data_IF_631015385713
#
_entry.id   IF_631015385713
#
_cell.length_a   1.000
_cell.length_b   1.000
_cell.length_c   1.000
_cell.angle_alpha   90.00
_cell.angle_beta   90.00
_cell.angle_gamma   90.00
#
_symmetry.space_group_name_H-M   'P 1'
#
loop_
_entity.id
_entity.type
_entity.pdbx_description
1 polymer ?
#
# COMPACT_ATOMS: atom_id res chain seq x y z
N UNK A 1 -33.79 -0.43 37.19
CA UNK A 1 -32.31 -0.47 36.65
C UNK A 1 -32.01 -1.54 35.73
N UNK A 2 -32.60 -2.76 35.65
CA UNK A 2 -31.67 -3.95 34.63
C UNK A 2 -32.32 -3.48 33.37
N UNK A 3 -33.15 -2.60 32.90
CA UNK A 3 -33.59 -2.70 31.62
C UNK A 3 -32.73 -1.75 30.79
N UNK A 4 -32.42 -0.68 31.44
CA UNK A 4 -31.56 0.29 31.03
C UNK A 4 -29.74 -0.14 30.66
N UNK A 5 -29.31 -1.70 31.44
CA UNK A 5 -28.23 -2.10 31.26
C UNK A 5 -28.32 -3.03 30.16
N UNK A 6 -29.22 -3.54 30.31
CA UNK A 6 -29.39 -4.23 28.76
C UNK A 6 -29.36 -3.66 27.56
N UNK A 7 -29.91 -2.24 27.32
CA UNK A 7 -30.37 -1.70 26.18
C UNK A 7 -28.53 -1.01 25.76
N UNK A 8 -28.19 -0.48 27.09
CA UNK A 8 -26.81 -0.36 27.25
C UNK A 8 -25.73 -1.07 26.42
N UNK A 9 -25.96 -2.65 26.70
CA UNK A 9 -24.94 -3.61 26.68
C UNK A 9 -25.33 -4.21 24.94
N UNK A 10 -26.28 -4.23 24.38
CA UNK A 10 -27.04 -4.22 23.51
C UNK A 10 -26.36 -3.19 22.04
N UNK A 11 -26.35 -2.28 22.24
CA UNK A 11 -25.66 -1.06 21.18
C UNK A 11 -24.15 -1.08 21.18
N UNK A 12 -23.25 -1.49 22.90
CA UNK A 12 -22.01 -1.42 22.84
C UNK A 12 -21.65 -2.71 21.88
N UNK A 13 -22.18 -3.85 21.74
CA UNK A 13 -21.96 -4.80 21.17
C UNK A 13 -21.91 -4.39 19.54
N UNK A 14 -23.46 -3.99 19.13
CA UNK A 14 -23.59 -3.67 17.98
C UNK A 14 -22.37 -2.57 17.56
N UNK A 15 -21.85 -1.75 18.42
CA UNK A 15 -21.46 -0.34 17.72
C UNK A 15 -19.74 -1.00 17.66
N UNK A 16 -19.68 -2.20 18.39
CA UNK A 16 -17.88 -3.08 18.17
C UNK A 16 -18.02 -3.90 17.02
N UNK A 17 -19.26 -4.58 17.19
CA UNK A 17 -19.22 -5.24 15.25
C UNK A 17 -19.22 -4.21 14.35
N UNK A 18 -19.68 -2.95 14.51
CA UNK A 18 -19.46 -2.53 13.32
C UNK A 18 -18.65 -2.22 12.82
N UNK A 19 -17.74 -1.89 14.00
CA UNK A 19 -16.34 -1.10 13.61
C UNK A 19 -15.61 -2.31 13.40
N UNK A 20 -15.46 -3.17 13.42
CA UNK A 20 -14.76 -4.77 13.56
C UNK A 20 -15.02 -4.82 11.84
N UNK A 21 -15.89 -4.97 12.04
CA UNK A 21 -16.42 -5.22 9.81
C UNK A 21 -16.13 -3.72 9.57
N UNK A 22 -15.83 -2.72 9.64
CA UNK A 22 -15.37 -1.43 8.77
C UNK A 22 -14.00 -1.57 8.81
N UNK A 23 -13.27 -2.18 9.42
CA UNK A 23 -11.80 -2.10 9.36
C UNK A 23 -11.38 -3.22 8.52
N UNK A 24 -12.42 -4.71 8.99
CA UNK A 24 -11.82 -6.01 8.28
C UNK A 24 -11.79 -5.97 6.64
N UNK A 25 -12.91 -4.62 6.14
CA UNK A 25 -13.47 -4.85 4.79
C UNK A 25 -12.44 -3.43 4.26
N UNK A 26 -11.97 -2.75 4.92
CA UNK A 26 -10.75 -2.29 4.95
C UNK A 26 -9.78 -2.68 4.11
N UNK A 27 -9.23 -3.35 5.54
CA UNK A 27 -7.91 -4.08 5.26
C UNK A 27 -7.98 -4.87 4.36
N UNK A 28 -9.13 -5.78 4.04
CA UNK A 28 -9.82 -6.91 2.24
C UNK A 28 -9.53 -6.05 1.16
N UNK A 29 -10.11 -4.64 1.33
CA UNK A 29 -9.67 -3.92 -0.48
C UNK A 29 -8.37 -3.48 -0.01
N UNK A 30 -7.52 -3.23 0.55
CA UNK A 30 -6.35 -3.23 0.77
C UNK A 30 -5.21 -4.15 -0.07
N UNK A 31 -5.57 -5.78 0.51
CA UNK A 31 -5.22 -6.64 0.45
C UNK A 31 -5.43 -6.83 -1.33
N UNK A 32 -6.61 -6.26 -1.69
CA UNK A 32 -7.36 -6.59 -3.46
C UNK A 32 -6.25 -5.18 -3.96
N UNK A 33 -6.48 -4.08 -3.66
CA UNK A 33 -5.52 -2.69 -4.00
C UNK A 33 -3.99 -3.55 -4.36
N UNK A 34 -3.08 -4.17 -3.20
CA UNK A 34 -1.70 -4.84 -3.52
C UNK A 34 -2.21 -5.66 -4.62
N UNK A 35 -2.88 -6.68 -4.70
CA UNK A 35 -2.77 -7.76 -5.25
C UNK A 35 -2.65 -7.15 -7.11
N UNK A 36 -3.67 -5.90 -7.38
CA UNK A 36 -3.65 -6.01 -8.52
C UNK A 36 -2.04 -4.74 -8.62
N UNK A 37 -1.65 -4.38 -8.22
CA UNK A 37 -0.64 -3.27 -7.95
C UNK A 37 0.26 -4.41 -8.71
N UNK A 38 0.63 -5.75 -7.63
CA UNK A 38 1.68 -6.33 -7.84
C UNK A 38 1.44 -7.25 -9.37
N UNK A 39 0.34 -7.54 -9.63
CA UNK A 39 0.36 -7.76 -10.42
C UNK A 39 0.54 -7.20 -12.20
N UNK A 40 -0.10 -6.08 -11.85
CA UNK A 40 -0.27 -4.89 -12.79
C UNK A 40 1.67 -4.86 -13.15
N UNK A 41 1.97 -4.77 -12.21
CA UNK A 41 3.88 -4.21 -12.45
C UNK A 41 4.34 -5.59 -13.25
N UNK A 42 4.04 -6.80 -12.24
CA UNK A 42 4.68 -8.34 -12.60
C UNK A 42 4.39 -8.45 -14.37
N UNK A 43 3.47 -7.54 -15.06
CA UNK A 43 3.17 -7.67 -16.58
C UNK A 43 4.02 -6.50 -17.14
N UNK A 44 4.36 -5.65 -16.26
CA UNK A 44 5.48 -4.43 -16.87
C UNK A 44 6.87 -4.74 -16.91
N UNK A 45 6.96 -5.38 -15.94
CA UNK A 45 8.53 -5.50 -15.30
C UNK A 45 9.27 -6.04 -17.24
N UNK A 46 8.94 -6.96 -17.67
CA UNK A 46 9.90 -7.09 -18.88
C UNK A 46 9.98 -6.20 -19.97
N UNK A 47 8.48 -5.70 -19.78
CA UNK A 47 9.19 -4.31 -21.10
C UNK A 47 9.76 -3.11 -20.44
N UNK A 48 9.86 -2.81 -18.86
CA UNK A 48 10.19 -1.35 -18.93
C UNK A 48 12.04 -1.70 -18.21
N UNK A 49 12.13 -3.25 -17.84
CA UNK A 49 13.21 -3.13 -16.97
C UNK A 49 14.12 -4.52 -17.78
N UNK A 50 13.88 -5.35 -18.16
CA UNK A 50 14.38 -6.26 -19.04
C UNK A 50 15.73 -5.89 -20.07
N UNK A 51 16.11 -6.96 -20.81
CA UNK A 51 17.65 -6.33 -21.75
C UNK A 51 17.24 -5.45 -22.62
N UNK A 52 15.95 -5.26 -23.05
CA UNK A 52 15.33 -4.57 -24.29
C UNK A 52 14.25 -3.83 -23.45
N UNK A 53 13.98 -3.60 -22.35
CA UNK A 53 13.46 -2.68 -22.05
C UNK A 53 13.99 -0.68 -22.01
N UNK A 54 12.75 -0.18 -21.68
CA UNK A 54 12.84 1.48 -21.70
C UNK A 54 13.82 2.21 -20.73
N UNK A 55 14.76 1.23 -19.76
CA UNK A 55 15.04 1.41 -18.77
C UNK A 55 15.89 0.41 -18.23
N UNK A 56 17.04 0.11 -18.68
CA UNK A 56 17.81 -1.02 -18.56
C UNK A 56 17.84 -0.88 -16.39
N UNK A 57 17.96 -1.87 -16.01
CA UNK A 57 17.84 -1.91 -14.23
C UNK A 57 19.07 -2.17 -14.11
N UNK A 58 20.38 -2.81 -14.82
CA UNK A 58 21.55 -2.63 -14.76
C UNK A 58 21.98 -1.24 -14.07
N UNK A 59 21.91 -0.54 -14.94
CA UNK A 59 22.53 0.90 -14.81
C UNK A 59 22.21 1.51 -12.84
N UNK A 60 21.61 0.75 -12.18
CA UNK A 60 20.99 1.07 -11.30
C UNK A 60 21.52 0.43 -9.85
N UNK A 61 21.86 -0.49 -10.51
CA UNK A 61 22.58 -1.41 -8.96
C UNK A 61 23.64 -1.49 -9.45
N UNK A 62 24.18 -1.37 -10.74
CA UNK A 62 25.82 -1.40 -10.70
C UNK A 62 26.48 -0.32 -9.98
N UNK A 63 26.51 -0.23 -8.53
CA UNK A 63 27.31 0.42 -7.03
C UNK A 63 27.79 -1.25 -6.56
N UNK A 64 29.14 -1.66 -7.18
CA UNK A 64 30.05 -2.53 -6.35
C UNK A 64 29.71 -2.46 -5.11
N UNK A 65 28.64 -3.49 -4.29
CA UNK A 65 28.60 -3.85 -2.79
C UNK A 65 29.60 -5.23 -2.78
N UNK A 66 30.66 -4.48 -2.37
CA UNK A 66 31.64 -6.08 -2.23
C UNK A 66 31.44 -6.46 -0.88
N UNK A 67 30.83 -5.73 0.02
CA UNK A 67 31.04 -6.52 1.55
C UNK A 67 29.03 -5.94 1.86
N UNK A 68 28.62 -7.23 2.38
CA UNK A 68 27.41 -6.95 3.09
C UNK A 68 27.23 -6.30 4.23
N UNK A 69 28.35 -5.48 4.66
CA UNK A 69 27.99 -4.40 5.58
C UNK A 69 27.91 -2.97 5.24
N UNK A 70 28.08 -2.67 3.65
CA UNK A 70 27.33 -1.83 2.83
C UNK A 70 26.30 -1.52 2.37
N UNK A 71 25.91 -2.47 2.24
CA UNK A 71 24.62 -3.29 1.81
C UNK A 71 23.59 -2.64 2.73
N UNK A 72 23.93 -2.44 3.93
CA UNK A 72 23.20 -2.21 5.21
C UNK A 72 23.40 -0.83 5.25
N UNK A 73 24.31 -0.29 5.01
CA UNK A 73 24.78 1.42 5.31
C UNK A 73 23.77 2.67 4.36
N UNK A 74 24.45 2.06 3.01
CA UNK A 74 23.76 2.84 1.95
C UNK A 74 22.00 2.39 1.17
N UNK A 75 21.11 2.53 1.87
CA UNK A 75 20.05 1.87 1.20
C UNK A 75 19.72 0.25 1.11
N UNK A 76 18.73 0.02 2.28
CA UNK A 76 18.61 -1.76 2.36
C UNK A 76 17.36 -1.54 1.51
N UNK A 77 17.93 -2.00 0.68
CA UNK A 77 16.43 -2.61 -0.36
C UNK A 77 16.72 -4.21 -1.06
N UNK A 78 15.61 -4.36 -0.82
CA UNK A 78 15.58 -6.28 -0.75
C UNK A 78 16.30 -7.18 -2.15
N UNK A 79 16.01 -6.06 -3.31
CA UNK A 79 16.56 -6.04 -4.53
C UNK A 79 18.56 -5.81 -4.53
N UNK A 80 18.96 -5.47 -3.86
CA UNK A 80 20.38 -5.50 -3.65
C UNK A 80 20.84 -6.83 -2.81
N UNK A 81 19.74 -7.32 -1.98
CA UNK A 81 20.33 -8.68 -1.54
C UNK A 81 19.83 -9.62 -2.54
N UNK A 82 19.01 -9.71 -3.87
CA UNK A 82 18.63 -10.47 -4.72
C UNK A 82 20.10 -10.71 -5.65
N UNK A 83 20.12 -9.14 -5.84
CA UNK A 83 21.98 -8.70 -6.49
C UNK A 83 22.86 -9.61 -6.35
N UNK A 84 23.03 -9.97 -4.45
CA UNK A 84 24.06 -10.20 -4.11
C UNK A 84 23.80 -11.79 -3.94
N UNK A 85 23.03 -12.41 -4.49
CA UNK A 85 22.74 -13.20 -4.69
C UNK A 85 23.01 -13.86 -5.73
N UNK A 86 23.78 -12.88 -6.67
CA UNK A 86 23.93 -12.79 -8.23
C UNK A 86 22.65 -13.21 -8.75
N UNK A 87 21.22 -13.42 -8.69
CA UNK A 87 20.03 -13.44 -9.67
C UNK A 87 19.70 -11.93 -10.92
N UNK A 88 19.60 -11.83 -11.64
CA UNK A 88 20.02 -10.91 -12.18
C UNK A 88 18.61 -9.70 -12.27
N UNK A 89 18.76 -8.49 -12.00
CA UNK A 89 18.00 -7.50 -11.72
C UNK A 89 16.28 -7.25 -11.83
N UNK A 90 16.19 -8.31 -13.32
CA UNK A 90 15.26 -8.60 -13.41
C UNK A 90 14.53 -9.61 -12.79
N UNK A 91 15.17 -10.58 -12.65
CA UNK A 91 14.51 -12.02 -12.41
C UNK A 91 13.79 -11.51 -10.82
N UNK A 92 15.17 -10.94 -9.77
CA UNK A 92 14.90 -10.57 -8.50
C UNK A 92 13.41 -9.70 -8.07
N UNK A 93 13.44 -8.34 -9.08
CA UNK A 93 11.99 -7.44 -9.52
C UNK A 93 10.19 -8.51 -9.25
N UNK A 94 10.72 -9.57 -10.02
CA UNK A 94 9.50 -11.00 -10.95
C UNK A 94 9.53 -11.96 -9.42
N UNK A 95 10.55 -11.93 -9.08
CA UNK A 95 10.05 -12.55 -7.87
C UNK A 95 9.29 -11.81 -6.88
N UNK A 96 9.84 -10.58 -6.75
CA UNK A 96 9.81 -9.88 -5.59
C UNK A 96 7.67 -9.55 -5.90
N UNK A 97 7.34 -9.10 -7.24
CA UNK A 97 5.91 -9.55 -8.07
C UNK A 97 5.46 -10.40 -7.31
N UNK A 98 5.50 -11.64 -7.50
CA UNK A 98 5.17 -12.69 -7.33
C UNK A 98 5.01 -12.83 -6.09
N UNK A 99 6.15 -12.82 -5.13
CA UNK A 99 6.09 -13.08 -3.39
C UNK A 99 4.79 -11.71 -3.13
N UNK A 100 4.85 -11.08 -3.73
CA UNK A 100 3.73 -10.51 -3.20
C UNK A 100 2.13 -10.53 -3.57
N UNK A 101 1.88 -11.09 -4.90
CA UNK A 101 0.82 -11.38 -4.94
C UNK A 101 0.27 -12.56 -4.53
N UNK A 102 1.15 -13.57 -4.36
CA UNK A 102 0.99 -14.63 -3.81
C UNK A 102 0.45 -14.08 -2.17
N UNK A 103 1.11 -13.05 -1.41
CA UNK A 103 1.22 -13.10 0.06
C UNK A 103 -0.37 -11.57 -0.12
N UNK A 104 -0.73 -11.15 -0.95
CA UNK A 104 -1.90 -9.89 -1.32
C UNK A 104 -3.09 -11.54 -1.08
N UNK A 105 -3.34 -12.62 -2.27
CA UNK A 105 -3.69 -12.78 -2.59
C UNK A 105 -4.28 -14.41 -1.44
N UNK A 106 -3.24 -14.18 -0.56
CA UNK A 106 -3.49 -15.40 0.69
C UNK A 106 -3.96 -14.31 2.00
N UNK A 107 -3.50 -13.24 1.98
CA UNK A 107 -4.29 -12.09 2.74
C UNK A 107 -5.70 -11.75 2.78
N UNK A 108 -6.27 -11.85 1.51
CA UNK A 108 -7.43 -11.70 0.83
C UNK A 108 -8.49 -12.61 1.18
N UNK A 109 -7.91 -14.04 0.71
CA UNK A 109 -8.64 -15.18 1.66
C UNK A 109 -8.81 -15.20 2.53
N UNK A 110 -7.80 -14.83 3.19
CA UNK A 110 -7.71 -15.36 4.95
C UNK A 110 -7.98 -14.54 5.98
N UNK A 111 -8.51 -14.08 6.49
CA UNK A 111 -9.07 -12.96 7.53
C UNK A 111 -8.03 -12.91 8.65
N UNK A 112 -7.45 -14.59 9.11
CA UNK A 112 -6.94 -14.23 9.96
C UNK A 112 -5.77 -13.98 9.51
N UNK A 113 -4.80 -14.06 8.30
CA UNK A 113 -3.60 -13.63 7.38
C UNK A 113 -3.50 -12.18 7.08
N UNK A 114 -4.65 -11.28 7.54
CA UNK A 114 -4.72 -9.80 7.73
C UNK A 114 -3.87 -9.46 8.95
N UNK A 115 -3.04 -9.58 9.02
CA UNK A 115 -2.21 -8.74 10.35
C UNK A 115 -1.12 -7.80 9.71
N UNK A 116 -0.73 -7.18 11.13
CA UNK A 116 0.58 -6.23 10.54
C UNK A 116 1.50 -6.46 10.01
N UNK A 117 1.88 -7.85 10.16
CA UNK A 117 3.19 -8.50 9.62
C UNK A 117 2.96 -8.62 8.23
N UNK A 118 2.18 -9.06 7.63
CA UNK A 118 1.74 -9.17 6.38
C UNK A 118 1.32 -8.10 5.33
N UNK A 119 1.06 -7.52 6.17
CA UNK A 119 0.76 -5.68 5.39
C UNK A 119 1.91 -5.21 5.30
N UNK A 120 3.04 -5.10 6.88
CA UNK A 120 4.12 -4.70 6.67
C UNK A 120 5.51 -5.66 5.64
N UNK A 121 5.13 -6.79 5.53
CA UNK A 121 5.41 -7.53 4.41
C UNK A 121 5.42 -6.79 2.80
N UNK A 122 4.13 -6.79 2.46
CA UNK A 122 3.46 -6.13 1.46
C UNK A 122 4.56 -4.19 0.64
N UNK A 123 4.13 -3.82 2.15
CA UNK A 123 5.07 -2.24 2.42
C UNK A 123 6.40 -2.49 1.68
N UNK A 124 7.13 -3.42 2.67
CA UNK A 124 8.41 -3.80 2.02
C UNK A 124 8.88 -4.03 0.66
N UNK A 125 7.71 -5.29 0.18
CA UNK A 125 8.29 -5.39 -0.91
C UNK A 125 7.89 -4.54 -2.01
N UNK A 126 6.99 -3.64 -1.74
CA UNK A 126 6.40 -2.62 -2.93
C UNK A 126 7.25 -1.50 -2.64
N UNK A 127 7.64 -0.70 -1.65
CA UNK A 127 8.51 0.39 -1.45
C UNK A 127 9.89 -0.59 -2.18
N UNK A 128 10.57 -1.55 -2.10
CA UNK A 128 11.87 -2.28 -2.88
C UNK A 128 11.86 -1.96 -4.18
N UNK A 129 10.59 -2.23 -4.87
CA UNK A 129 10.33 -2.30 -6.14
C UNK A 129 9.92 -0.47 -6.36
N UNK A 130 9.58 0.05 -5.60
CA UNK A 130 9.34 1.84 -5.53
C UNK A 130 10.83 2.38 -5.90
N UNK A 131 11.72 1.79 -5.19
CA UNK A 131 12.92 2.60 -5.02
C UNK A 131 14.29 1.87 -6.22
N UNK A 132 13.54 0.75 -7.05
CA UNK A 132 14.11 0.46 -8.14
C UNK A 132 13.54 1.23 -9.82
N UNK A 133 12.48 1.12 -9.06
CA UNK A 133 11.18 1.93 -10.39
C UNK A 133 11.46 3.07 -10.68
N UNK A 134 12.20 3.92 -9.93
CA UNK A 134 12.38 5.41 -10.31
C UNK A 134 11.62 6.07 -11.03
N UNK A 135 11.60 6.54 -12.26
CA UNK A 135 10.54 7.79 -13.05
C UNK A 135 9.22 6.87 -13.60
N UNK A 136 9.43 5.69 -13.48
CA UNK A 136 8.48 4.72 -13.71
C UNK A 136 7.39 4.36 -12.71
N UNK A 137 7.86 4.45 -11.45
CA UNK A 137 6.95 4.17 -9.64
C UNK A 137 7.21 5.25 -9.37
N UNK A 138 7.11 6.27 -9.61
CA UNK A 138 7.45 7.67 -9.10
C UNK A 138 5.80 8.49 -9.60
N UNK A 139 4.71 7.63 -9.72
CA UNK A 139 3.58 8.45 -10.33
C UNK A 139 2.76 9.03 -8.55
N UNK A 140 1.95 9.82 -8.53
CA UNK A 140 1.21 10.59 -7.40
C UNK A 140 0.62 9.23 -6.74
N UNK A 141 -0.14 8.36 -7.46
CA UNK A 141 -0.62 6.62 -7.31
C UNK A 141 -0.14 6.24 -6.37
N UNK A 142 1.05 5.90 -6.66
CA UNK A 142 2.51 4.70 -6.37
C UNK A 142 2.72 5.17 -4.60
N UNK A 143 3.04 6.64 -4.45
CA UNK A 143 3.20 7.05 -3.39
C UNK A 143 1.99 7.16 -2.57
N UNK A 144 0.67 7.68 -2.97
CA UNK A 144 -0.30 7.52 -2.42
C UNK A 144 -0.57 5.23 -1.79
N UNK A 145 0.00 4.96 -2.66
CA UNK A 145 -0.15 3.17 -2.08
C UNK A 145 0.70 3.23 -1.32
N UNK A 146 1.97 3.66 -0.94
CA UNK A 146 3.01 3.89 0.35
C UNK A 146 2.68 4.57 1.54
N UNK A 147 1.68 5.39 1.38
CA UNK A 147 1.04 5.94 2.80
C UNK A 147 -0.08 5.34 2.98
N UNK A 148 -1.30 4.82 2.22
CA UNK A 148 -2.04 3.91 2.95
C UNK A 148 -1.66 2.76 3.24
N UNK A 149 -0.49 2.05 2.16
CA UNK A 149 0.00 0.84 2.90
C UNK A 149 0.60 1.26 4.35
N UNK A 150 1.54 2.13 5.20
CA UNK A 150 2.07 2.60 5.87
C UNK A 150 1.00 2.45 6.86
N UNK A 151 -0.53 3.46 6.75
CA UNK A 151 -1.28 3.70 7.41
C UNK A 151 -1.83 2.18 8.00
N UNK A 152 -2.24 1.25 6.58
CA UNK A 152 -2.74 -0.27 7.42
C UNK A 152 -1.44 -0.95 7.70
N UNK A 153 -0.43 -0.44 7.96
CA UNK A 153 0.51 -1.19 8.99
C UNK A 153 0.04 -0.83 10.60
N UNK A 154 -0.30 0.51 10.77
CA UNK A 154 -0.72 0.97 11.77
C UNK A 154 -2.07 0.91 12.26
N UNK A 155 -2.72 0.50 11.40
CA UNK A 155 -4.41 0.01 11.84
C UNK A 155 -4.06 -1.79 11.79
N UNK A 156 -3.74 -2.43 11.30
CA UNK A 156 -3.92 -3.33 11.35
C UNK A 156 -3.79 -4.22 12.84
N UNK A 157 -4.45 -5.75 12.83
CA UNK A 157 -4.27 -5.72 14.25
C UNK A 157 -3.09 -6.77 14.87
N UNK A 158 -2.50 -5.99 15.79
CA UNK A 158 -1.29 -6.80 16.04
C UNK A 158 -1.86 -8.84 16.57
N UNK A 159 -2.75 -9.08 15.99
CA UNK A 159 -3.04 -10.97 16.08
C UNK A 159 -1.48 -11.64 16.10
N UNK A 160 -1.58 -11.66 17.85
CA UNK A 160 -0.49 -12.82 17.93
C UNK A 160 -0.95 -13.88 18.09
N UNK A 161 -0.14 -14.65 16.92
CA UNK A 161 -0.20 -16.05 17.10
C UNK A 161 -1.22 -17.16 17.98
N UNK A 162 -2.43 -17.15 17.69
CA UNK A 162 -3.08 -18.63 18.41
C UNK A 162 -3.20 -17.69 20.21
N UNK A 163 -4.45 -17.70 20.42
CA UNK A 163 -5.49 -17.03 21.92
C UNK A 163 -5.22 -15.76 22.32
N UNK A 164 -6.34 -15.39 22.90
CA UNK A 164 -6.92 -14.16 23.20
C UNK A 164 -7.28 -12.55 22.23
N UNK A 165 -8.07 -12.58 21.50
CA UNK A 165 -8.86 -11.62 21.18
C UNK A 165 -9.23 -10.64 22.31
N UNK A 166 -8.05 -9.92 23.15
CA UNK A 166 -8.44 -8.97 23.60
C UNK A 166 -8.61 -7.78 22.90
N UNK A 167 -10.01 -7.08 23.76
CA UNK A 167 -9.97 -6.30 22.58
C UNK A 167 -9.47 -5.18 22.60
N UNK A 168 -8.49 -5.21 21.64
CA UNK A 168 -7.15 -3.65 21.15
C UNK A 168 -8.25 -2.77 21.44
N UNK A 169 -8.18 -1.82 22.62
CA UNK A 169 -7.93 -0.22 22.41
C UNK A 169 -9.37 0.21 21.31
N UNK A 170 -10.56 0.52 21.15
CA UNK A 170 -11.13 1.83 20.67
C UNK A 170 -10.00 2.68 20.18
N UNK A 171 -9.19 3.63 20.69
CA UNK A 171 -8.74 4.42 20.68
C UNK A 171 -7.46 4.41 19.33
N UNK A 172 -7.22 3.15 18.64
CA UNK A 172 -6.35 2.95 17.81
C UNK A 172 -7.37 3.28 16.40
N UNK A 173 -8.47 2.72 15.97
CA UNK A 173 -9.10 2.43 15.44
C UNK A 173 -9.39 4.13 14.54
N UNK A 174 -9.58 5.03 16.12
CA UNK A 174 -9.95 6.29 15.53
C UNK A 174 -8.63 6.84 14.73
N UNK A 175 -7.98 6.97 15.19
CA UNK A 175 -6.61 7.61 14.63
C UNK A 175 -6.70 7.65 13.11
N UNK A 176 -6.37 5.71 12.81
CA UNK A 176 -6.23 4.97 11.50
C UNK A 176 -7.09 5.71 10.83
N UNK A 177 -8.64 5.39 10.95
CA UNK A 177 -9.96 6.20 10.43
C UNK A 177 -9.67 7.43 9.69
N UNK A 178 -9.11 8.21 10.80
CA UNK A 178 -8.70 10.07 10.48
C UNK A 178 -7.89 9.97 9.72
N UNK A 179 -6.98 9.35 9.96
CA UNK A 179 -5.42 9.68 8.82
C UNK A 179 -6.19 9.15 7.69
N UNK A 180 -7.07 8.28 7.48
CA UNK A 180 -7.49 7.55 6.00
C UNK A 180 -8.46 8.66 5.41
N UNK A 181 -8.93 9.58 6.49
CA UNK A 181 -10.07 10.70 5.98
C UNK A 181 -9.12 11.62 5.62
N UNK A 182 -8.02 12.27 6.17
CA UNK A 182 -6.63 12.93 5.81
C UNK A 182 -6.37 13.14 4.67
N UNK A 183 -5.92 11.84 4.48
CA UNK A 183 -5.68 10.94 2.90
C UNK A 183 -6.23 11.80 1.94
N UNK A 184 -7.17 11.17 2.05
CA UNK A 184 -8.89 11.74 0.98
C UNK A 184 -8.84 12.75 0.78
N UNK A 185 -8.99 13.49 1.99
CA UNK A 185 -8.91 14.97 1.88
C UNK A 185 -7.61 15.94 1.29
N UNK A 186 -6.48 15.01 1.52
CA UNK A 186 -5.01 15.32 0.75
C UNK A 186 -5.00 15.17 -0.52
N UNK A 187 -6.36 14.32 -1.09
CA UNK A 187 -5.85 13.62 -2.55
C UNK A 187 -6.64 14.31 -3.37
N UNK A 188 -7.96 14.86 -3.06
CA UNK A 188 -8.74 15.74 -3.37
C UNK A 188 -8.05 17.27 -3.61
N UNK A 189 -7.59 17.46 -2.32
CA UNK A 189 -7.09 18.95 -2.89
C UNK A 189 -6.06 18.94 -3.60
N UNK A 190 -4.88 17.98 -3.50
CA UNK A 190 -3.66 18.10 -4.88
C UNK A 190 -4.33 17.90 -5.95
N UNK A 191 -5.57 17.04 -6.41
CA UNK A 191 -6.08 17.06 -7.87
C UNK A 191 -6.88 18.14 -8.01
N UNK A 192 -7.90 19.19 -6.96
CA UNK A 192 -7.93 20.53 -7.45
C UNK A 192 -7.02 21.57 -7.63
N UNK A 193 -5.72 21.51 -6.94
CA UNK A 193 -4.50 22.36 -7.30
C UNK A 193 -3.93 22.09 -8.71
N UNK A 194 -3.88 21.13 -8.87
CA UNK A 194 -3.20 20.57 -10.46
C UNK A 194 -4.23 20.93 -11.47
N UNK A 195 -5.52 20.89 -10.98
CA UNK A 195 -6.22 21.40 -12.23
C UNK A 195 -6.35 22.98 -12.16
N UNK A 196 -6.43 23.82 -11.15
CA UNK A 196 -5.92 25.29 -11.19
C UNK A 196 -4.59 26.18 -12.03
N UNK A 197 -3.83 24.86 -11.47
CA UNK A 197 -2.37 25.51 -11.96
C UNK A 197 -1.99 25.17 -13.42
N UNK A 198 -2.95 24.09 -14.12
CA UNK A 198 -2.84 23.53 -15.68
C UNK A 198 -3.34 24.77 -16.33
N UNK A 199 -3.92 26.15 -15.60
CA UNK A 199 -3.88 26.95 -16.78
C UNK A 199 -5.14 27.10 -18.10
N UNK A 200 -5.77 26.25 -17.40
CA UNK A 200 -7.22 25.70 -18.57
C UNK A 200 -8.25 26.69 -18.66
N UNK A 201 -8.89 27.52 -19.20
CA UNK A 201 -10.05 28.65 -19.21
C UNK A 201 -11.35 28.22 -18.98
N UNK A 202 -11.24 26.83 -19.11
CA UNK A 202 -12.68 26.55 -18.68
C UNK A 202 -13.35 26.09 -16.63
N UNK A 203 -11.78 25.66 -16.49
CA UNK A 203 -11.81 25.63 -14.92
C UNK A 203 -11.81 26.54 -14.20
N UNK A 204 -11.30 27.99 -14.68
CA UNK A 204 -11.38 29.37 -14.21
C UNK A 204 -12.70 29.70 -14.37
N UNK A 205 -12.98 29.69 -15.41
CA UNK A 205 -14.38 30.38 -16.11
C UNK A 205 -15.97 29.84 -15.78
N UNK A 206 -15.57 28.81 -14.89
CA UNK A 206 -17.04 28.36 -14.37
C UNK A 206 -18.12 28.15 -15.22
N UNK A 207 -17.61 28.35 -16.73
CA UNK A 207 -18.42 28.24 -17.58
C UNK A 207 -18.50 26.90 -18.53
N UNK A 208 -19.52 25.75 -17.87
CA UNK A 208 -19.35 24.42 -18.04
C UNK A 208 -20.95 24.95 -18.85
N UNK A 209 -20.43 25.45 -20.48
CA UNK A 209 -21.17 25.69 -21.41
C UNK A 209 -21.52 24.36 -22.55
N UNK A 210 -22.13 23.55 -22.32
CA UNK A 210 -22.37 22.67 -23.14
C UNK A 210 -22.79 23.31 -24.33
N UNK A 211 -21.82 23.22 -25.61
CA UNK A 211 -22.41 23.58 -26.76
C UNK A 211 -23.33 22.62 -27.22
N UNK A 212 -24.35 23.44 -27.54
CA UNK A 212 -25.42 22.79 -27.97
C UNK A 212 -24.94 23.15 -29.81
N UNK A 213 -25.04 22.14 -30.50
CA UNK A 213 -24.84 22.31 -31.67
C UNK A 213 -26.29 23.14 -32.01
#
# INVERSE_FOLDING_TARGET
MGFQRIHQTTQLVSDIYGKHLTRDFFLWCMSAIYLVAFASLFVQIPGLYGDNGVLPAKLVVETDATSLKDLFTSQPTLLRVTSAVGLDVQTGMDVLCLAGIILSFVAMISSVQRNCIVFGLLWVLYLSLYQVGQTFLSFQWDILLLETGFLTLILAPLNKFGFASRPVNHQHDAIGLWLVKWLTFRLMYASGVVKLTSGCPTWWGLTGRYSTL
#
